data_IF_089416267893
#
_entry.id   IF_089416267893
#
_cell.length_a   1.000
_cell.length_b   1.000
_cell.length_c   1.000
_cell.angle_alpha   90.00
_cell.angle_beta   90.00
_cell.angle_gamma   90.00
#
_symmetry.space_group_name_H-M   'P 1'
#
loop_
_entity.id
_entity.type
_entity.pdbx_description
1 polymer ?
#
# COMPACT_ATOMS: atom_id res chain seq x y z
N UNK A 1 -9.11 -18.23 13.32
CA UNK A 1 -8.28 -19.30 12.18
C UNK A 1 -7.20 -19.44 12.36
N UNK A 2 -6.26 -20.32 12.34
CA UNK A 2 -4.71 -20.04 12.41
C UNK A 2 -4.27 -20.49 10.44
N UNK A 3 -2.75 -19.65 11.00
CA UNK A 3 -2.01 -19.52 9.79
C UNK A 3 -0.92 -20.04 10.24
N UNK A 4 -0.31 -21.25 9.75
CA UNK A 4 1.33 -21.33 9.82
C UNK A 4 1.53 -21.89 11.34
N UNK A 5 0.23 -22.48 12.36
CA UNK A 5 0.67 -22.73 13.48
C UNK A 5 0.10 -21.72 14.27
N UNK A 6 0.07 -20.23 13.90
CA UNK A 6 0.04 -19.71 14.89
C UNK A 6 -1.41 -19.11 15.06
N UNK A 7 -2.16 -18.77 16.18
CA UNK A 7 -3.30 -17.94 16.40
C UNK A 7 -3.89 -16.90 15.99
N UNK A 8 -4.29 -16.83 14.94
CA UNK A 8 -4.69 -15.09 14.47
C UNK A 8 -5.61 -14.56 15.22
N UNK A 9 -5.37 -13.11 15.77
CA UNK A 9 -5.73 -12.37 16.33
C UNK A 9 -7.54 -12.57 15.78
N UNK A 10 -8.67 -12.15 16.86
CA UNK A 10 -10.05 -12.38 15.84
C UNK A 10 -10.11 -11.34 15.61
N UNK A 11 -9.68 -10.29 16.06
CA UNK A 11 -9.68 -8.58 15.83
C UNK A 11 -8.69 -8.25 14.87
N UNK A 12 -9.27 -8.27 13.89
CA UNK A 12 -8.26 -7.73 12.61
C UNK A 12 -8.71 -6.44 12.35
N UNK A 13 -7.82 -5.09 12.00
CA UNK A 13 -8.02 -3.63 11.67
C UNK A 13 -8.86 -3.99 10.27
N UNK A 14 -9.52 -2.90 10.12
CA UNK A 14 -9.93 -2.60 8.66
C UNK A 14 -9.31 -2.10 7.79
N UNK A 15 -9.18 -2.42 5.95
CA UNK A 15 -8.50 -2.35 5.30
C UNK A 15 -7.98 -0.78 5.28
N UNK A 16 -9.03 -0.08 5.72
CA UNK A 16 -8.56 1.89 5.67
C UNK A 16 -7.86 1.95 6.45
N UNK A 17 -8.17 1.46 7.58
CA UNK A 17 -7.00 1.43 9.01
C UNK A 17 -5.45 1.00 8.23
N UNK A 18 -5.70 -0.16 7.62
CA UNK A 18 -4.07 -0.73 7.61
C UNK A 18 -3.75 -0.02 6.45
N UNK A 19 -4.21 0.69 5.23
CA UNK A 19 -3.91 1.10 4.62
C UNK A 19 -3.15 2.77 4.83
N UNK A 20 -4.04 3.28 5.82
CA UNK A 20 -3.59 4.55 6.57
C UNK A 20 -2.22 3.74 7.42
N UNK A 21 -2.31 3.57 7.91
CA UNK A 21 -0.64 2.78 9.01
C UNK A 21 0.46 2.80 7.69
N UNK A 22 -0.14 1.64 6.67
CA UNK A 22 1.14 1.81 5.94
C UNK A 22 1.77 3.35 4.84
N UNK A 23 0.77 3.88 4.81
CA UNK A 23 0.78 5.39 3.84
C UNK A 23 0.68 6.76 4.90
N UNK A 24 0.20 7.24 5.57
CA UNK A 24 -0.12 8.49 6.24
C UNK A 24 0.36 8.50 7.49
N UNK A 25 0.18 7.31 8.50
CA UNK A 25 0.48 7.31 9.93
C UNK A 25 2.48 6.68 9.81
N UNK A 26 2.60 5.96 8.56
CA UNK A 26 4.25 5.66 8.50
C UNK A 26 4.77 7.00 8.54
N UNK A 27 3.90 7.79 7.19
CA UNK A 27 4.86 9.35 7.19
C UNK A 27 5.01 10.43 8.39
N UNK A 28 4.31 10.08 8.94
CA UNK A 28 4.57 10.65 10.66
C UNK A 28 5.44 10.19 11.59
N UNK A 29 4.91 8.68 11.07
CA UNK A 29 6.55 8.70 12.12
C UNK A 29 7.92 8.20 11.82
N UNK A 30 8.06 8.93 10.71
CA UNK A 30 8.96 9.35 9.85
C UNK A 30 9.54 11.01 10.27
N UNK A 31 8.59 11.94 10.34
CA UNK A 31 8.28 13.26 10.27
C UNK A 31 8.54 13.40 9.11
N UNK A 32 7.64 12.92 8.20
CA UNK A 32 7.91 12.83 6.26
C UNK A 32 6.31 13.68 6.50
N UNK A 33 5.43 13.65 7.04
CA UNK A 33 3.91 13.66 7.26
C UNK A 33 3.23 14.89 5.56
N UNK A 34 4.42 16.00 5.53
CA UNK A 34 4.64 16.83 5.26
C UNK A 34 4.75 16.72 3.68
N UNK A 35 5.73 15.60 3.64
CA UNK A 35 6.45 15.23 2.13
C UNK A 35 5.78 13.71 1.39
N UNK A 36 4.69 13.25 2.28
CA UNK A 36 4.58 11.70 2.17
C UNK A 36 3.28 11.24 2.29
N UNK A 37 2.73 9.86 2.07
CA UNK A 37 1.73 9.06 2.57
C UNK A 37 0.99 9.63 2.18
N UNK A 38 0.49 10.75 1.52
CA UNK A 38 -1.16 11.09 0.91
C UNK A 38 -0.55 11.47 -0.85
N UNK A 39 -1.54 11.69 -1.29
CA UNK A 39 -1.59 12.11 -2.92
C UNK A 39 -2.54 13.51 -3.03
N UNK A 40 -1.39 14.38 -2.42
CA UNK A 40 -1.98 15.93 -2.37
C UNK A 40 -0.82 16.95 -3.14
N UNK A 41 -1.07 18.25 -3.34
CA UNK A 41 -0.68 19.15 -3.78
C UNK A 41 0.65 19.67 -2.78
N UNK A 42 1.87 20.04 -3.42
CA UNK A 42 3.16 20.16 -2.09
C UNK A 42 3.48 18.89 -1.81
N UNK A 43 3.16 17.51 -1.95
CA UNK A 43 3.98 16.59 -1.24
C UNK A 43 4.54 15.17 -2.38
N UNK A 44 5.36 14.81 -2.39
CA UNK A 44 6.29 13.87 -2.96
C UNK A 44 5.04 13.21 -4.34
N UNK A 45 5.34 13.10 -5.68
CA UNK A 45 4.04 12.29 -6.56
C UNK A 45 4.69 10.59 -6.57
N UNK A 46 5.03 10.20 -4.88
CA UNK A 46 5.15 8.92 -4.66
C UNK A 46 3.88 7.61 -4.36
N UNK A 47 3.53 6.47 -5.68
CA UNK A 47 2.31 6.32 -5.42
C UNK A 47 2.75 5.17 -6.26
N UNK A 48 1.60 3.61 -6.04
CA UNK A 48 1.52 2.74 -6.78
C UNK A 48 0.15 2.61 -7.33
N UNK A 49 0.44 1.50 -8.68
CA UNK A 49 -0.42 1.29 -9.07
C UNK A 49 -1.17 -0.22 -9.26
N UNK A 50 -1.72 -0.88 -8.56
CA UNK A 50 -2.44 -2.11 -8.27
C UNK A 50 -3.03 -2.69 -9.50
N UNK A 51 -2.90 -4.00 -9.54
CA UNK A 51 -3.35 -4.84 -10.75
C UNK A 51 -4.85 -5.44 -10.36
N UNK A 52 -5.09 -4.69 -8.91
CA UNK A 52 -6.27 -5.08 -8.08
C UNK A 52 -6.66 -4.12 -7.20
N UNK A 53 -7.91 -4.05 -7.18
CA UNK A 53 -8.48 -3.13 -5.85
C UNK A 53 -8.29 -3.57 -4.51
N UNK A 54 -7.17 -3.08 -3.13
CA UNK A 54 -6.93 -3.33 -2.07
C UNK A 54 -8.12 -3.56 -1.73
N UNK A 55 -9.33 -2.54 -1.78
CA UNK A 55 -10.54 -2.07 -0.55
C UNK A 55 -11.32 -3.73 -1.23
N UNK A 56 -11.69 -4.53 -1.95
CA UNK A 56 -12.71 -5.07 -2.52
C UNK A 56 -12.24 -6.61 -2.55
N UNK A 57 -10.93 -6.98 -2.52
CA UNK A 57 -10.62 -8.00 -3.52
C UNK A 57 -10.47 -8.66 -1.94
N UNK A 58 -11.10 -10.36 -2.70
CA UNK A 58 -10.85 -11.46 -1.16
C UNK A 58 -9.72 -11.46 -0.09
N UNK A 59 -9.70 -11.50 1.01
CA UNK A 59 -9.09 -11.33 2.42
C UNK A 59 -7.89 -12.12 1.86
N UNK A 60 -7.79 -13.61 1.03
CA UNK A 60 -6.57 -14.55 1.02
C UNK A 60 -5.67 -14.31 -0.13
N UNK A 61 -6.51 -13.44 -1.13
CA UNK A 61 -5.76 -13.14 -2.34
C UNK A 61 -5.09 -11.67 -2.10
N UNK A 62 -4.90 -11.01 -1.16
CA UNK A 62 -4.67 -9.88 -0.55
C UNK A 62 -3.07 -9.73 -1.27
N UNK A 63 -2.33 -11.18 -0.67
CA UNK A 63 -1.00 -10.84 -0.64
C UNK A 63 -0.52 -11.16 -2.24
N UNK A 64 -1.17 -11.93 -3.56
CA UNK A 64 -1.06 -11.83 -4.50
C UNK A 64 -1.17 -11.05 -5.51
N UNK A 65 -1.78 -9.66 -5.22
CA UNK A 65 -1.91 -8.28 -5.46
C UNK A 65 0.05 -7.70 -5.76
N UNK A 66 -0.22 -7.30 -7.05
CA UNK A 66 0.88 -6.90 -7.80
C UNK A 66 0.56 -4.98 -8.12
N UNK A 67 2.05 -4.36 -8.08
CA UNK A 67 1.98 -3.19 -8.55
C UNK A 67 2.23 -3.62 -10.35
N UNK A 68 1.42 -2.45 -10.97
CA UNK A 68 1.35 -2.13 -12.14
C UNK A 68 2.14 -1.24 -12.70
N UNK A 69 2.85 0.06 -12.04
CA UNK A 69 3.57 0.86 -12.07
C UNK A 69 3.85 1.61 -10.58
N UNK A 70 4.92 1.44 -10.00
CA UNK A 70 5.87 2.62 -8.92
C UNK A 70 5.86 3.84 -9.59
N UNK A 71 5.79 4.80 -8.75
CA UNK A 71 6.34 6.29 -9.09
C UNK A 71 7.42 6.75 -7.98
N UNK A 72 7.81 6.99 -8.31
CA UNK A 72 8.88 7.67 -6.57
C UNK A 72 9.41 9.20 -7.37
N UNK A 73 8.88 10.26 -6.51
CA UNK A 73 9.28 11.38 -6.76
C UNK A 73 8.96 12.11 -8.00
N UNK A 74 7.78 11.73 -8.22
CA UNK A 74 7.41 11.93 -9.70
C UNK A 74 8.03 11.12 -10.76
N UNK A 75 8.86 10.41 -10.72
CA UNK A 75 9.65 9.44 -11.67
C UNK A 75 9.23 7.94 -11.70
N UNK A 76 8.54 7.38 -12.90
CA UNK A 76 8.08 5.81 -13.38
C UNK A 76 9.65 5.09 -12.77
N UNK A 77 9.68 4.47 -11.89
CA UNK A 77 10.64 3.29 -11.14
C UNK A 77 10.21 1.91 -12.00
N UNK A 78 9.32 1.86 -11.96
CA UNK A 78 8.99 0.41 -12.54
C UNK A 78 7.42 0.33 -13.18
N UNK A 79 7.43 -0.08 -14.09
CA UNK A 79 6.26 -0.61 -14.80
C UNK A 79 6.08 -1.54 -15.74
N UNK A 80 5.12 -2.43 -15.25
CA UNK A 80 4.95 -4.28 -15.64
C UNK A 80 4.70 -4.17 -17.12
N UNK A 81 4.57 -3.47 -17.83
CA UNK A 81 5.04 -3.62 -19.30
C UNK A 81 5.64 -3.32 -19.73
N UNK A 82 7.09 -2.54 -19.49
CA UNK A 82 8.11 -2.49 -19.46
C UNK A 82 8.76 -4.06 -19.62
N UNK A 83 8.47 -4.54 -18.53
CA UNK A 83 9.65 -5.64 -18.13
C UNK A 83 8.95 -6.81 -18.51
N UNK A 84 8.19 -7.00 -20.03
CA UNK A 84 7.71 -8.22 -20.34
C UNK A 84 8.70 -8.12 -21.65
#
# INVERSE_FOLDING_TARGET
KMVGGTKVLRQTISREDALIAHTRKNAYFHFQENNLGSIQPGKLADMVVLDRDYLTVPADQIKDIKPTMTMVGGKIVYDAAEAR
#
